data_IF_984137976418
#
_entry.id   IF_984137976418
#
_cell.length_a   1.000
_cell.length_b   1.000
_cell.length_c   1.000
_cell.angle_alpha   90.00
_cell.angle_beta   90.00
_cell.angle_gamma   90.00
#
_symmetry.space_group_name_H-M   'P 1'
#
loop_
_entity.id
_entity.type
_entity.pdbx_description
1 polymer ?
#
# COMPACT_ATOMS: atom_id res chain seq x y z
N UNK A 1 -9.13 13.46 -24.55
CA UNK A 1 -8.20 14.76 -24.18
C UNK A 1 -6.90 15.20 -25.25
N UNK A 2 -6.91 16.79 -25.15
CA UNK A 2 -5.66 16.89 -26.53
C UNK A 2 -4.59 17.91 -25.21
N UNK A 3 -3.27 17.36 -25.92
CA UNK A 3 -2.04 18.07 -24.83
C UNK A 3 -1.47 18.93 -26.03
N UNK A 4 -1.56 19.98 -26.24
CA UNK A 4 -0.37 20.70 -26.84
C UNK A 4 0.91 21.48 -26.31
N UNK A 5 1.75 20.77 -26.16
CA UNK A 5 3.34 20.65 -25.87
C UNK A 5 4.31 22.16 -26.54
N UNK A 6 4.51 23.02 -25.94
CA UNK A 6 5.77 23.73 -26.10
C UNK A 6 7.26 23.07 -26.69
N UNK A 7 7.56 22.26 -26.66
CA UNK A 7 8.66 21.14 -26.60
C UNK A 7 9.60 21.21 -25.20
N UNK A 8 9.45 22.31 -24.61
CA UNK A 8 10.27 21.96 -23.36
C UNK A 8 9.11 22.92 -22.29
N UNK A 9 9.51 22.21 -20.90
CA UNK A 9 8.90 22.98 -19.47
C UNK A 9 9.96 23.80 -18.92
N UNK A 10 9.89 24.62 -18.57
CA UNK A 10 10.69 25.89 -18.07
C UNK A 10 10.95 25.27 -16.59
N UNK A 11 10.10 24.92 -15.76
CA UNK A 11 10.42 24.67 -14.42
C UNK A 11 10.47 25.74 -13.73
N UNK A 12 11.55 25.86 -12.70
CA UNK A 12 11.37 26.47 -11.57
C UNK A 12 10.99 26.70 -10.44
N UNK A 13 10.04 27.60 -9.67
CA UNK A 13 9.59 27.15 -7.74
C UNK A 13 8.34 27.36 -8.49
N UNK A 14 7.92 26.74 -7.75
CA UNK A 14 5.73 26.12 -7.19
C UNK A 14 5.63 25.80 -6.10
N UNK A 15 4.79 26.11 -5.79
CA UNK A 15 3.94 25.64 -4.19
C UNK A 15 2.98 24.87 -4.29
N UNK A 16 2.44 23.92 -3.70
CA UNK A 16 1.25 22.61 -4.42
C UNK A 16 0.92 22.38 -3.00
N UNK A 17 -0.14 21.86 -3.00
CA UNK A 17 -1.16 21.21 -1.53
C UNK A 17 -0.77 19.86 -2.13
N UNK A 18 -0.30 18.95 -1.61
CA UNK A 18 0.16 17.49 -1.91
C UNK A 18 -0.76 16.65 -0.58
N UNK A 19 -1.30 17.60 0.22
CA UNK A 19 -1.85 16.26 1.55
C UNK A 19 -3.08 15.76 1.27
N UNK A 20 -3.68 15.38 -0.17
CA UNK A 20 -4.31 14.48 -0.54
C UNK A 20 -3.70 13.24 -1.33
N UNK A 21 -2.76 13.17 -1.94
CA UNK A 21 -1.37 12.58 -2.18
C UNK A 21 0.00 12.96 -2.69
N UNK A 22 0.79 12.40 -2.04
CA UNK A 22 1.84 12.20 -2.37
C UNK A 22 2.39 12.30 -3.44
N UNK A 23 1.70 11.50 -4.39
CA UNK A 23 1.89 11.10 -5.89
C UNK A 23 1.90 12.53 -6.90
N UNK A 24 1.33 13.66 -6.07
CA UNK A 24 1.52 15.26 -6.90
C UNK A 24 2.88 15.90 -6.77
N UNK A 25 3.44 15.61 -5.73
CA UNK A 25 5.14 16.21 -5.47
C UNK A 25 6.24 15.32 -5.98
N UNK A 26 5.73 13.91 -5.94
CA UNK A 26 6.99 12.53 -6.80
C UNK A 26 6.73 12.66 -8.28
N UNK A 27 5.82 12.98 -8.53
CA UNK A 27 5.22 13.12 -10.36
C UNK A 27 6.06 14.50 -10.76
N UNK A 28 5.99 15.53 -10.28
CA UNK A 28 7.15 16.51 -10.27
C UNK A 28 8.16 16.78 -10.26
N UNK A 29 8.93 15.85 -8.96
CA UNK A 29 10.11 15.84 -9.20
C UNK A 29 11.00 14.65 -10.01
N UNK A 30 10.15 13.84 -10.52
CA UNK A 30 10.76 12.66 -11.13
C UNK A 30 10.67 13.29 -13.07
N UNK A 31 9.83 14.59 -13.41
CA UNK A 31 10.22 15.48 -14.41
C UNK A 31 11.03 16.66 -14.55
N UNK A 32 11.36 16.80 -13.17
CA UNK A 32 12.67 17.74 -12.79
C UNK A 32 13.52 17.78 -13.64
N UNK A 33 14.54 16.83 -14.00
CA UNK A 33 15.80 16.95 -14.49
C UNK A 33 15.83 17.22 -16.28
N UNK A 34 14.28 16.85 -16.55
CA UNK A 34 14.30 17.37 -17.87
C UNK A 34 13.58 18.65 -18.20
N UNK A 35 13.31 19.34 -16.84
CA UNK A 35 12.82 20.77 -16.94
C UNK A 35 14.05 21.93 -17.12
N UNK A 36 13.93 22.97 -18.24
CA UNK A 36 15.14 23.63 -18.14
C UNK A 36 16.29 24.56 -17.16
N UNK A 37 15.33 24.85 -16.48
CA UNK A 37 15.69 25.40 -15.01
C UNK A 37 15.37 24.58 -13.62
N UNK A 38 15.12 22.95 -13.65
CA UNK A 38 14.72 22.04 -12.98
C UNK A 38 13.48 22.70 -12.01
N UNK A 39 13.87 21.76 -11.20
CA UNK A 39 12.07 22.77 -10.60
C UNK A 39 12.54 22.45 -8.77
N UNK A 40 11.40 23.54 -8.49
CA UNK A 40 11.63 23.48 -6.85
C UNK A 40 10.18 23.19 -6.11
N UNK A 41 10.07 22.45 -5.44
CA UNK A 41 8.21 22.26 -4.71
C UNK A 41 8.30 22.70 -3.46
N UNK A 42 7.49 23.42 -3.33
CA UNK A 42 7.39 23.44 -1.82
C UNK A 42 5.52 23.23 -1.15
N UNK A 43 6.10 22.16 -0.23
CA UNK A 43 4.40 21.85 -0.08
C UNK A 43 3.93 22.85 0.78
N UNK A 44 2.39 22.97 0.73
CA UNK A 44 1.78 23.86 1.54
C UNK A 44 0.54 23.56 2.03
N UNK A 45 0.37 22.74 3.03
CA UNK A 45 -1.03 22.52 3.15
C UNK A 45 -1.18 21.70 4.35
N UNK A 46 -1.76 20.72 4.24
CA UNK A 46 -1.95 19.51 5.74
C UNK A 46 -0.74 18.50 5.83
N UNK A 47 -0.55 17.60 6.13
CA UNK A 47 0.07 16.44 6.77
C UNK A 47 0.48 15.70 4.98
N UNK A 48 1.39 15.67 4.51
CA UNK A 48 1.81 15.09 3.85
C UNK A 48 1.60 13.18 3.73
N UNK A 49 0.44 12.38 3.31
CA UNK A 49 0.48 11.29 3.43
C UNK A 49 1.50 10.45 2.63
N UNK A 50 2.25 9.35 3.35
CA UNK A 50 3.31 8.57 2.72
C UNK A 50 4.59 9.04 2.26
N UNK A 51 5.00 9.34 2.73
CA UNK A 51 6.21 9.81 3.08
C UNK A 51 7.47 9.15 2.32
N UNK A 52 7.23 8.20 2.69
CA UNK A 52 8.37 6.47 1.88
C UNK A 52 8.12 6.67 0.96
N UNK A 53 6.96 7.03 0.31
CA UNK A 53 6.95 7.09 -1.15
C UNK A 53 7.79 8.33 -1.94
N UNK A 54 7.52 9.70 -1.45
CA UNK A 54 8.52 10.71 -1.94
C UNK A 54 10.08 10.15 -1.87
N UNK A 55 10.25 9.84 -0.76
CA UNK A 55 11.97 9.28 -0.53
C UNK A 55 12.35 8.54 -1.51
N UNK A 56 11.49 6.89 -1.75
CA UNK A 56 11.60 6.37 -2.48
C UNK A 56 12.39 7.05 -4.03
N UNK A 57 10.79 8.14 -4.67
CA UNK A 57 11.39 8.34 -5.79
C UNK A 57 12.88 9.59 -5.27
N UNK A 58 12.81 10.59 -4.69
CA UNK A 58 13.99 10.93 -4.48
C UNK A 58 15.66 10.18 -4.53
N UNK A 59 15.15 8.67 -3.91
CA UNK A 59 16.63 7.66 -3.59
C UNK A 59 16.83 7.53 -5.18
N UNK A 60 15.56 6.95 -5.86
CA UNK A 60 15.78 6.43 -7.55
C UNK A 60 16.32 7.84 -8.18
N UNK A 61 15.96 8.85 -8.35
CA UNK A 61 16.15 10.24 -8.95
C UNK A 61 18.39 10.41 -8.52
N UNK A 62 18.39 10.24 -7.22
CA UNK A 62 19.86 10.13 -7.32
C UNK A 62 20.59 8.93 -7.27
N UNK A 63 20.11 7.82 -7.35
CA UNK A 63 20.74 6.64 -8.80
C UNK A 63 20.69 6.68 -9.80
N UNK A 64 19.94 7.61 -10.54
CA UNK A 64 19.97 7.54 -12.07
C UNK A 64 20.97 9.01 -11.97
N UNK A 65 21.46 9.69 -10.96
CA UNK A 65 22.32 10.47 -11.42
C UNK A 65 21.80 12.22 -11.10
N UNK A 66 20.70 12.52 -11.05
CA UNK A 66 20.24 13.22 -10.53
C UNK A 66 20.61 14.08 -9.18
N UNK A 67 20.59 15.59 -9.25
CA UNK A 67 21.00 16.23 -7.89
C UNK A 67 19.94 16.71 -7.59
N UNK A 68 19.28 15.74 -6.11
CA UNK A 68 18.33 16.70 -5.53
C UNK A 68 18.26 16.66 -3.98
N UNK A 69 18.48 17.61 -3.74
CA UNK A 69 18.01 18.61 -2.27
C UNK A 69 16.83 18.77 -1.45
N UNK A 70 16.55 18.15 -0.85
CA UNK A 70 15.38 17.61 0.25
C UNK A 70 15.62 18.71 1.76
N UNK A 71 15.15 19.89 1.84
CA UNK A 71 14.42 20.55 2.95
C UNK A 71 13.39 19.96 4.00
N UNK A 72 13.63 19.25 4.67
CA UNK A 72 12.16 17.96 5.51
C UNK A 72 11.39 20.01 6.24
N UNK A 73 12.22 20.47 7.15
CA UNK A 73 11.55 21.49 7.76
C UNK A 73 11.18 22.51 7.10
N UNK A 74 11.52 23.02 5.77
CA UNK A 74 10.59 23.93 4.94
C UNK A 74 9.83 23.36 4.34
N UNK A 75 9.42 21.91 4.10
CA UNK A 75 8.80 20.87 3.21
C UNK A 75 9.21 20.96 1.90
N UNK A 76 10.44 21.73 1.50
CA UNK A 76 10.45 21.55 -0.09
C UNK A 76 11.88 20.36 -0.35
N UNK A 77 11.51 20.46 -1.78
CA UNK A 77 12.35 19.78 -2.75
C UNK A 77 12.53 20.20 -3.63
N UNK A 78 13.95 20.33 -4.24
CA UNK A 78 14.42 20.77 -5.55
C UNK A 78 15.12 19.63 -6.16
N UNK A 79 15.08 19.92 -7.54
CA UNK A 79 15.36 18.80 -8.52
C UNK A 79 16.13 19.95 -9.56
N UNK A 80 17.81 19.56 -9.64
CA UNK A 80 18.42 20.43 -10.46
C UNK A 80 18.13 20.11 -11.85
N UNK A 81 18.37 20.48 -13.11
CA UNK A 81 18.38 20.48 -14.38
C UNK A 81 19.53 19.60 -14.90
N UNK A 82 19.46 18.44 -15.66
CA UNK A 82 20.63 17.73 -15.78
C UNK A 82 20.01 16.30 -16.52
N UNK A 83 21.30 15.86 -17.28
CA UNK A 83 20.69 14.49 -17.73
C UNK A 83 21.19 12.95 -16.70
N UNK A 84 19.75 12.63 -17.06
CA UNK A 84 19.50 11.46 -16.11
C UNK A 84 21.05 9.69 -16.88
N UNK A 85 21.30 9.30 -16.27
CA UNK A 85 22.62 8.13 -16.28
C UNK A 85 21.50 6.96 -16.45
N UNK A 86 21.96 5.99 -17.42
CA UNK A 86 21.37 4.75 -17.81
C UNK A 86 22.30 3.97 -16.33
N UNK A 87 21.13 2.93 -15.59
CA UNK A 87 21.77 1.98 -14.92
C UNK A 87 20.79 0.82 -14.48
N UNK A 88 21.84 -0.34 -14.45
CA UNK A 88 21.35 -1.79 -14.45
C UNK A 88 20.36 -1.77 -12.85
N UNK A 89 19.34 -2.15 -13.17
CA UNK A 89 18.76 -2.94 -12.02
C UNK A 89 17.68 -4.05 -11.94
N UNK A 90 18.40 -4.54 -10.48
CA UNK A 90 16.99 -5.74 -10.55
C UNK A 90 15.89 -4.87 -10.27
N UNK A 91 14.67 -5.17 -10.47
CA UNK A 91 13.40 -4.55 -10.00
C UNK A 91 12.87 -5.06 -8.76
N UNK A 92 13.24 -5.06 -7.81
CA UNK A 92 12.64 -5.53 -6.25
C UNK A 92 11.06 -5.69 -6.81
N UNK A 93 10.60 -6.95 -5.92
CA UNK A 93 8.95 -7.38 -5.92
C UNK A 93 8.29 -6.25 -5.51
N UNK A 94 6.85 -6.22 -5.56
CA UNK A 94 5.99 -4.85 -5.36
C UNK A 94 5.98 -5.96 -3.72
N UNK A 95 6.42 -5.23 -2.74
CA UNK A 95 6.11 -5.72 -1.01
C UNK A 95 4.42 -5.53 -0.73
N UNK A 96 4.19 -4.29 -1.36
CA UNK A 96 2.88 -3.90 -1.00
C UNK A 96 1.60 -5.10 -1.60
N UNK A 97 2.53 -5.66 -3.10
CA UNK A 97 1.30 -6.69 -3.36
C UNK A 97 1.44 -7.88 -2.96
N UNK A 98 2.78 -7.96 -2.06
CA UNK A 98 2.72 -9.43 -1.42
C UNK A 98 1.66 -9.44 -0.07
N UNK A 99 1.25 -8.40 0.40
CA UNK A 99 0.42 -8.25 1.27
C UNK A 99 -0.54 -9.55 1.26
N UNK A 100 -1.41 -9.64 0.43
CA UNK A 100 -2.67 -10.80 0.80
C UNK A 100 -1.85 -12.17 0.43
N UNK A 101 -0.80 -12.35 -0.27
CA UNK A 101 -0.30 -13.63 0.41
C UNK A 101 0.74 -13.93 1.57
N UNK A 102 1.20 -13.06 2.03
CA UNK A 102 1.70 -12.99 3.39
C UNK A 102 0.35 -13.49 4.37
N UNK A 103 -0.41 -12.35 3.91
CA UNK A 103 -2.06 -13.12 4.92
C UNK A 103 -2.60 -13.98 4.51
N UNK A 104 -2.36 -15.03 3.74
CA UNK A 104 -2.91 -15.95 3.68
C UNK A 104 -2.62 -17.34 4.16
N UNK A 105 -0.72 -17.14 4.56
CA UNK A 105 -0.03 -18.23 5.51
C UNK A 105 -0.85 -17.73 6.73
N UNK A 106 -1.15 -16.74 7.41
CA UNK A 106 -1.75 -16.42 8.44
C UNK A 106 -2.85 -16.63 8.49
N UNK A 107 -3.93 -16.62 7.65
CA UNK A 107 -5.58 -16.74 8.00
C UNK A 107 -5.34 -18.95 7.69
N UNK A 108 -4.24 -19.26 6.93
CA UNK A 108 -4.22 -20.46 6.83
C UNK A 108 -3.36 -20.93 7.92
N UNK A 109 -2.81 -21.03 8.92
CA UNK A 109 -1.67 -21.24 9.90
C UNK A 109 -0.53 -21.86 9.22
N UNK A 110 -0.23 -21.52 7.74
CA UNK A 110 0.75 -21.73 6.35
C UNK A 110 2.15 -21.31 6.64
N UNK A 111 2.74 -21.40 5.62
CA UNK A 111 3.92 -20.72 5.38
C UNK A 111 4.26 -20.48 4.04
N UNK A 112 4.78 -19.05 3.16
CA UNK A 112 4.67 -18.80 2.33
C UNK A 112 6.20 -17.88 2.09
N UNK A 113 6.92 -18.09 1.82
CA UNK A 113 7.95 -17.09 1.20
C UNK A 113 8.12 -16.50 -0.20
N UNK A 114 8.14 -14.99 -0.15
CA UNK A 114 8.48 -13.83 -1.05
C UNK A 114 9.81 -14.16 -1.83
N UNK A 115 9.97 -14.40 -2.52
CA UNK A 115 11.15 -14.17 -3.54
C UNK A 115 12.04 -12.58 -3.67
N UNK A 116 12.81 -13.07 -3.48
CA UNK A 116 14.26 -11.79 -4.07
C UNK A 116 13.71 -10.60 -2.81
N UNK A 117 13.15 -10.53 -1.72
CA UNK A 117 12.42 -9.83 -0.50
C UNK A 117 13.83 -9.13 -0.40
N UNK A 118 13.89 -7.81 -0.88
CA UNK A 118 15.38 -6.93 -0.45
C UNK A 118 15.19 -6.66 1.20
N UNK A 119 16.76 -6.64 1.86
CA UNK A 119 17.04 -6.89 2.94
C UNK A 119 17.49 -5.55 3.41
N UNK A 120 17.32 -4.68 2.77
CA UNK A 120 17.26 -3.08 2.70
C UNK A 120 16.54 -2.20 1.09
N UNK A 121 15.42 -1.93 2.03
CA UNK A 121 14.53 -1.20 0.21
C UNK A 121 13.85 0.56 1.04
N UNK A 122 13.83 1.15 0.56
CA UNK A 122 12.99 2.42 0.26
C UNK A 122 11.15 1.79 0.06
N UNK A 123 10.68 0.86 0.15
CA UNK A 123 9.51 0.11 -0.11
C UNK A 123 8.73 0.24 1.23
N UNK A 124 7.62 1.07 1.32
CA UNK A 124 7.18 1.35 2.28
C UNK A 124 6.52 -0.20 2.79
N UNK A 125 6.09 -0.91 2.08
CA UNK A 125 6.02 -2.01 1.77
C UNK A 125 6.59 -3.34 2.76
N UNK A 126 7.57 -2.77 3.40
CA UNK A 126 8.28 -3.48 4.32
C UNK A 126 8.45 -3.43 5.62
N UNK A 127 7.59 -2.49 5.97
CA UNK A 127 6.70 -2.99 6.63
C UNK A 127 5.48 -3.57 7.37
N UNK A 128 5.44 -4.33 6.41
CA UNK A 128 4.65 -5.74 6.65
C UNK A 128 5.48 -6.57 7.56
N UNK A 129 6.93 -6.87 7.61
CA UNK A 129 7.23 -7.84 8.45
C UNK A 129 7.30 -7.90 10.43
N UNK A 130 7.14 -6.12 10.50
CA UNK A 130 6.81 -5.72 11.11
C UNK A 130 5.20 -5.86 12.59
N UNK A 131 4.44 -5.27 11.33
CA UNK A 131 2.99 -5.36 11.33
C UNK A 131 2.34 -6.88 11.81
N UNK A 132 2.92 -8.13 10.76
CA UNK A 132 2.39 -9.04 10.73
C UNK A 132 3.29 -9.94 11.49
N UNK A 133 4.22 -9.47 12.22
CA UNK A 133 5.18 -10.15 13.51
C UNK A 133 3.79 -9.63 14.83
N UNK A 134 3.18 -8.49 14.49
CA UNK A 134 2.55 -7.73 15.65
C UNK A 134 1.75 -8.41 15.89
N UNK A 135 0.54 -9.24 14.61
CA UNK A 135 -0.42 -9.64 14.58
C UNK A 135 -0.54 -11.26 14.86
N UNK A 136 1.24 -11.82 15.36
CA UNK A 136 1.33 -13.31 15.89
C UNK A 136 2.03 -14.34 14.56
N UNK A 137 2.54 -13.72 13.56
CA UNK A 137 3.22 -14.49 12.55
C UNK A 137 4.96 -14.73 13.12
N UNK A 138 5.12 -15.16 12.92
CA UNK A 138 6.50 -15.61 12.40
C UNK A 138 7.86 -15.00 11.50
N UNK A 139 8.43 -14.21 11.17
CA UNK A 139 8.67 -13.69 10.35
C UNK A 139 10.61 -13.71 9.75
N UNK A 140 11.02 -14.14 8.98
CA UNK A 140 12.34 -14.45 9.33
C UNK A 140 12.82 -14.38 7.08
N UNK A 141 14.24 -14.30 7.29
CA UNK A 141 15.02 -13.75 6.46
C UNK A 141 15.71 -15.33 5.88
N UNK A 142 15.81 -16.27 4.46
CA UNK A 142 16.22 -17.43 4.48
C UNK A 142 17.13 -16.97 2.93
N UNK A 143 17.69 -18.29 2.36
CA UNK A 143 18.29 -17.88 1.30
C UNK A 143 17.69 -17.56 0.26
N UNK A 144 16.54 -17.94 0.46
CA UNK A 144 15.32 -17.80 -0.86
C UNK A 144 14.01 -16.62 -0.97
N UNK A 145 14.20 -15.66 0.41
CA UNK A 145 14.16 -14.46 0.28
C UNK A 145 13.39 -14.62 1.75
N UNK A 146 11.83 -13.37 1.89
CA UNK A 146 11.49 -13.08 3.06
C UNK A 146 10.59 -14.24 3.59
N UNK A 147 10.42 -15.60 4.43
CA UNK A 147 9.40 -16.38 4.86
C UNK A 147 8.62 -15.90 5.69
N UNK A 148 7.26 -16.15 6.08
CA UNK A 148 6.13 -15.45 6.77
C UNK A 148 5.62 -17.06 6.97
N UNK A 149 5.80 -17.36 8.39
CA UNK A 149 4.78 -18.43 8.96
C UNK A 149 4.06 -17.92 9.74
N UNK A 150 2.47 -18.36 9.84
CA UNK A 150 1.11 -18.00 10.50
C UNK A 150 1.48 -18.51 11.71
N UNK A 151 0.83 -17.78 13.19
CA UNK A 151 0.69 -18.23 14.20
C UNK A 151 -0.29 -19.31 14.38
N UNK A 152 -0.43 -19.45 15.99
CA UNK A 152 -2.35 -20.27 16.11
C UNK A 152 -3.12 -19.38 15.84
N UNK A 153 -3.03 -17.98 15.94
CA UNK A 153 -4.26 -16.97 15.93
C UNK A 153 -3.10 -15.55 15.39
N UNK A 154 -4.88 -14.90 15.20
CA UNK A 154 -4.38 -13.88 14.37
C UNK A 154 -4.47 -12.63 15.57
N UNK A 155 -3.74 -11.93 15.73
CA UNK A 155 -3.92 -10.81 16.98
C UNK A 155 -4.14 -9.72 16.19
N UNK A 156 -5.60 -9.19 17.25
CA UNK A 156 -5.43 -7.30 16.79
C UNK A 156 -4.57 -6.87 17.35
N UNK A 157 -4.09 -5.47 16.53
CA UNK A 157 -3.19 -4.83 16.48
C UNK A 157 -3.79 -3.49 16.48
N UNK A 158 -3.59 -2.08 17.26
CA UNK A 158 -3.57 -0.70 17.11
C UNK A 158 -2.23 -0.38 16.38
N UNK A 159 -2.42 0.41 15.03
CA UNK A 159 -1.52 1.50 14.44
C UNK A 159 -1.70 2.18 13.80
N UNK A 160 -0.65 3.24 13.65
CA UNK A 160 -1.20 4.08 12.58
C UNK A 160 -0.27 3.57 11.16
N UNK A 161 -1.34 3.51 10.11
CA UNK A 161 -1.00 3.02 8.65
C UNK A 161 -0.60 4.77 7.93
N UNK A 162 -0.30 6.10 8.17
CA UNK A 162 -0.23 7.26 7.62
C UNK A 162 0.41 6.77 6.34
N UNK A 163 2.01 6.22 6.80
CA UNK A 163 2.56 6.50 5.26
C UNK A 163 3.01 4.98 5.37
N UNK A 164 2.04 3.69 5.10
CA UNK A 164 1.58 2.17 4.08
C UNK A 164 0.46 2.47 4.37
N UNK A 165 -0.54 3.36 3.74
CA UNK A 165 -1.96 3.28 3.77
C UNK A 165 -2.15 2.24 2.67
N UNK A 166 -1.46 1.69 1.60
CA UNK A 166 -1.91 1.01 1.24
C UNK A 166 -2.22 -0.62 1.22
N UNK A 167 -1.82 -0.83 2.51
CA UNK A 167 -1.53 -2.00 3.20
C UNK A 167 -2.61 -2.16 3.94
N UNK A 168 -3.70 -0.83 4.50
CA UNK A 168 -4.85 -1.25 5.27
C UNK A 168 -5.59 -2.31 5.06
N UNK A 169 -6.35 -2.45 3.45
CA UNK A 169 -7.10 -3.22 3.07
C UNK A 169 -6.80 -4.72 3.51
N UNK A 170 -5.83 -5.12 3.24
CA UNK A 170 -5.09 -6.56 3.47
C UNK A 170 -4.76 -6.47 5.06
N UNK A 171 -4.44 -5.69 5.79
CA UNK A 171 -4.58 -5.85 7.59
C UNK A 171 -6.22 -5.46 7.84
N UNK A 172 -6.79 -4.91 7.25
CA UNK A 172 -8.54 -4.99 7.52
C UNK A 172 -9.02 -6.04 7.66
N UNK A 173 -8.70 -6.80 7.03
CA UNK A 173 -8.91 -8.42 6.52
C UNK A 173 -8.47 -9.63 7.37
N UNK A 174 -7.47 -8.64 7.94
CA UNK A 174 -6.40 -9.85 8.79
C UNK A 174 -7.07 -9.55 10.54
N UNK A 175 -7.48 -8.20 10.45
CA UNK A 175 -8.39 -7.93 11.69
C UNK A 175 -9.72 -8.25 12.22
N UNK A 176 -10.53 -8.17 10.96
CA UNK A 176 -11.60 -8.67 10.74
C UNK A 176 -11.54 -10.46 11.30
N UNK A 177 -10.94 -10.93 11.18
CA UNK A 177 -10.29 -12.66 11.68
C UNK A 177 -9.60 -12.75 12.50
N UNK A 178 -9.39 -11.52 13.32
CA UNK A 178 -8.22 -11.36 14.33
C UNK A 178 -9.10 -12.10 15.69
N UNK A 179 -8.49 -12.31 16.50
CA UNK A 179 -8.91 -12.99 18.52
C UNK A 179 -9.39 -11.65 19.16
N UNK A 180 -8.91 -10.97 18.76
CA UNK A 180 -8.99 -9.46 19.08
C UNK A 180 -9.42 -8.24 18.57
N UNK A 181 -9.69 -6.77 19.12
CA UNK A 181 -9.92 -5.38 18.26
C UNK A 181 -8.73 -4.67 17.81
N UNK A 182 -9.38 -3.94 16.69
CA UNK A 182 -7.84 -3.66 16.54
C UNK A 182 -8.49 -1.89 16.06
N UNK A 183 -7.52 -1.16 16.06
CA UNK A 183 -7.54 0.09 15.69
C UNK A 183 -6.75 0.74 15.06
N UNK A 184 -7.05 1.04 13.13
CA UNK A 184 -5.90 1.43 12.29
C UNK A 184 -6.36 2.59 11.90
N UNK A 185 -5.15 3.31 12.21
CA UNK A 185 -5.15 5.09 12.12
C UNK A 185 -4.18 5.95 11.11
N UNK A 186 -4.98 7.25 11.09
CA UNK A 186 -4.08 7.89 10.11
C UNK A 186 -4.36 7.78 8.57
N UNK A 187 -5.20 7.15 8.49
CA UNK A 187 -5.91 6.72 6.84
C UNK A 187 -6.70 7.64 6.36
N UNK A 188 -7.22 9.01 6.40
CA UNK A 188 -7.98 9.49 5.85
C UNK A 188 -7.56 9.89 4.40
N UNK A 189 -6.81 10.04 4.22
CA UNK A 189 -6.12 10.02 2.41
C UNK A 189 -6.51 9.08 1.87
N UNK A 190 -6.88 7.57 2.42
CA UNK A 190 -7.24 6.81 1.51
C UNK A 190 -8.93 6.72 0.95
N UNK A 191 -9.47 8.06 1.50
CA UNK A 191 -11.07 8.08 0.78
C UNK A 191 -10.75 8.43 -0.29
N UNK A 192 -9.62 9.62 -0.53
CA UNK A 192 -9.45 9.68 -2.07
C UNK A 192 -8.80 9.29 -3.08
N UNK A 193 -8.69 7.50 -3.26
CA UNK A 193 -7.99 6.78 -3.76
C UNK A 193 -8.91 6.06 -4.25
N UNK A 194 -8.93 5.04 -5.50
CA UNK A 194 -9.40 3.90 -6.34
C UNK A 194 -11.00 4.73 -5.95
N UNK A 195 -10.96 4.14 -4.86
CA UNK A 195 -12.65 4.53 -4.15
C UNK A 195 -12.00 4.98 -2.72
N UNK A 196 -13.71 5.55 -2.04
CA UNK A 196 -13.59 5.74 -0.38
C UNK A 196 -13.39 4.26 0.12
N UNK A 197 -11.77 3.89 0.53
CA UNK A 197 -11.39 2.65 0.95
C UNK A 197 -11.71 2.19 2.77
N UNK A 198 -12.40 3.41 3.33
CA UNK A 198 -12.81 3.50 4.78
C UNK A 198 -13.77 2.89 4.46
N UNK A 199 -15.11 3.93 3.69
CA UNK A 199 -16.63 3.59 3.25
C UNK A 199 -16.46 2.37 2.78
N UNK A 200 -15.98 1.75 1.96
CA UNK A 200 -15.73 0.72 1.42
C UNK A 200 -15.49 -1.04 2.10
N UNK A 201 -14.59 -0.57 2.85
CA UNK A 201 -14.09 -1.75 4.01
C UNK A 201 -14.81 -1.70 5.03
N UNK A 202 -15.48 -0.71 5.47
CA UNK A 202 -16.38 -0.92 6.42
C UNK A 202 -17.91 -1.45 6.04
N UNK A 203 -18.59 -0.97 5.06
CA UNK A 203 -19.31 -1.67 4.29
C UNK A 203 -19.32 -3.23 4.25
N UNK A 204 -18.41 -3.49 3.65
CA UNK A 204 -18.06 -5.23 3.01
C UNK A 204 -18.10 -5.86 3.88
N UNK A 205 -17.15 -5.52 5.01
CA UNK A 205 -16.93 -6.29 6.01
C UNK A 205 -18.34 -6.58 7.13
N UNK A 206 -18.86 -5.35 7.12
CA UNK A 206 -19.90 -5.64 8.21
C UNK A 206 -21.17 -6.06 6.94
N UNK A 207 -21.26 -5.88 5.70
CA UNK A 207 -22.17 -7.14 5.07
C UNK A 207 -22.03 -8.05 5.03
N UNK A 208 -20.79 -8.34 5.26
CA UNK A 208 -20.49 -10.24 5.68
C UNK A 208 -20.56 -10.26 7.30
N UNK A 209 -21.01 -9.79 8.23
CA UNK A 209 -21.15 -9.92 9.59
C UNK A 209 -20.33 -9.55 10.35
N UNK A 210 -19.31 -8.63 9.97
CA UNK A 210 -17.92 -8.23 10.75
C UNK A 210 -18.66 -7.07 11.44
N UNK A 211 -17.82 -6.41 12.51
CA UNK A 211 -17.73 -5.00 13.37
C UNK A 211 -17.27 -4.80 13.11
N UNK A 212 -17.48 -3.27 12.21
CA UNK A 212 -16.37 -2.48 11.43
C UNK A 212 -16.84 -1.11 11.73
N UNK A 213 -16.36 -0.41 12.59
CA UNK A 213 -16.93 0.83 12.69
C UNK A 213 -15.49 2.66 12.09
N UNK A 214 -16.13 3.06 11.06
CA UNK A 214 -15.00 4.57 10.49
C UNK A 214 -14.95 5.59 11.13
N UNK A 215 -13.92 5.98 11.41
CA UNK A 215 -13.96 7.50 12.20
C UNK A 215 -13.54 8.45 10.78
N UNK A 216 -13.45 9.73 10.65
CA UNK A 216 -12.58 10.82 9.71
C UNK A 216 -11.77 9.99 9.26
N UNK A 217 -10.65 9.45 10.18
CA UNK A 217 -9.15 8.65 9.76
C UNK A 217 -8.87 7.50 10.18
N UNK A 218 -10.20 7.00 10.76
CA UNK A 218 -9.17 5.61 11.39
C UNK A 218 -10.83 4.81 10.80
N UNK A 219 -10.34 3.38 11.35
CA UNK A 219 -11.02 1.97 11.08
C UNK A 219 -10.83 1.56 12.72
N UNK A 220 -11.97 1.13 13.30
CA UNK A 220 -12.00 0.03 14.27
C UNK A 220 -12.62 -0.94 13.82
N UNK A 221 -12.18 -2.08 14.41
CA UNK A 221 -12.76 -3.49 14.11
C UNK A 221 -12.82 -4.32 15.05
N UNK A 222 -14.27 -4.79 15.37
CA UNK A 222 -13.88 -5.65 16.59
C UNK A 222 -14.26 -6.78 16.60
N UNK A 223 -14.02 -7.99 15.62
CA UNK A 223 -14.10 -8.82 15.49
C UNK A 223 -14.83 -10.33 16.58
N UNK A 224 -14.88 -9.86 17.74
CA UNK A 224 -15.63 -10.29 19.20
C UNK A 224 -17.15 -10.15 19.00
N UNK A 225 -17.62 -8.85 18.15
CA UNK A 225 -19.33 -8.81 18.07
C UNK A 225 -19.33 -8.83 17.05
N UNK A 226 -18.85 -9.96 16.04
CA UNK A 226 -19.16 -9.99 14.97
C UNK A 226 -19.37 -11.89 14.40
N UNK A 227 -20.01 -12.01 13.65
CA UNK A 227 -20.25 -13.46 12.88
C UNK A 227 -19.92 -13.16 11.36
N UNK A 228 -18.81 -13.33 11.00
CA UNK A 228 -18.69 -13.26 9.72
C UNK A 228 -19.39 -15.17 8.94
N UNK A 229 -19.65 -14.38 7.63
CA UNK A 229 -20.55 -15.28 6.75
C UNK A 229 -20.54 -14.89 5.44
N UNK A 230 -20.83 -15.84 4.89
CA UNK A 230 -20.81 -15.64 3.21
C UNK A 230 -21.68 -14.18 3.01
N UNK A 231 -21.40 -14.32 1.57
CA UNK A 231 -21.78 -13.22 0.70
C UNK A 231 -20.92 -12.54 -0.46
N UNK A 232 -21.56 -11.23 -0.63
CA UNK A 232 -21.01 -10.77 -2.21
C UNK A 232 -20.48 -9.80 -1.55
N UNK A 233 -18.63 -9.64 -2.14
CA UNK A 233 -17.70 -8.73 -1.75
C UNK A 233 -17.37 -7.86 -2.87
N UNK A 234 -18.22 -6.86 -2.62
CA UNK A 234 -18.12 -5.82 -3.79
C UNK A 234 -16.04 -4.81 -3.75
N UNK A 235 -15.80 -4.72 -4.64
CA UNK A 235 -14.38 -4.07 -4.85
C UNK A 235 -14.83 -2.93 -4.99
N UNK A 236 -15.65 -2.28 -6.14
CA UNK A 236 -15.42 -0.91 -6.38
C UNK A 236 -14.56 -0.32 -7.58
N UNK A 237 -14.25 -1.54 -8.00
CA UNK A 237 -13.19 -1.00 -8.97
C UNK A 237 -11.52 -0.89 -8.54
N UNK A 238 -11.63 -1.31 -7.08
CA UNK A 238 -10.18 -1.19 -6.21
C UNK A 238 -9.46 -2.93 -6.25
N UNK A 239 -8.42 -2.68 -6.67
CA UNK A 239 -7.38 -4.18 -6.74
C UNK A 239 -7.20 -4.65 -5.48
N UNK A 240 -7.02 -3.38 -4.39
CA UNK A 240 -6.73 -4.10 -2.88
C UNK A 240 -7.93 -4.13 -2.03
N UNK A 241 -9.41 -3.77 -2.59
CA UNK A 241 -10.48 -4.45 -1.93
C UNK A 241 -10.77 -5.86 -1.98
N UNK A 242 -10.56 -5.97 -3.70
CA UNK A 242 -10.30 -7.22 -4.40
C UNK A 242 -9.74 -8.38 -3.55
N UNK A 243 -8.52 -8.29 -3.15
CA UNK A 243 -7.46 -9.01 -2.46
C UNK A 243 -7.82 -8.98 -1.16
N UNK A 244 -8.38 -8.22 -0.02
CA UNK A 244 -8.67 -8.14 0.95
C UNK A 244 -10.24 -9.31 0.99
N UNK A 245 -11.09 -9.03 0.08
CA UNK A 245 -12.65 -9.90 -0.36
C UNK A 245 -11.74 -11.57 -0.23
N UNK A 246 -10.53 -11.54 -0.68
CA UNK A 246 -9.62 -13.02 -1.39
C UNK A 246 -9.36 -13.34 -0.20
N UNK A 247 -9.08 -12.46 0.66
CA UNK A 247 -8.25 -13.23 2.29
C UNK A 247 -9.14 -13.50 2.95
N UNK A 248 -10.53 -13.04 3.41
CA UNK A 248 -11.85 -13.29 3.80
C UNK A 248 -12.25 -14.73 3.92
N UNK A 249 -12.32 -14.62 2.29
CA UNK A 249 -12.86 -15.90 1.71
C UNK A 249 -12.02 -17.30 1.81
N UNK A 250 -10.73 -16.93 2.15
CA UNK A 250 -10.28 -18.19 2.75
C UNK A 250 -10.70 -19.05 3.67
N UNK A 251 -11.16 -18.69 4.85
CA UNK A 251 -11.91 -18.98 5.82
C UNK A 251 -13.39 -18.76 6.38
N UNK A 252 -14.06 -17.89 5.49
CA UNK A 252 -15.58 -17.61 5.54
C UNK A 252 -16.00 -17.93 4.51
N UNK A 253 -16.76 -19.15 4.57
CA UNK A 253 -17.35 -19.97 3.09
C UNK A 253 -18.54 -19.13 2.42
N UNK A 254 -18.06 -19.08 1.46
CA UNK A 254 -19.58 -18.65 0.11
C UNK A 254 -19.12 -17.34 0.43
N UNK A 255 -18.02 -16.93 0.51
CA UNK A 255 -17.83 -15.30 -0.10
C UNK A 255 -17.51 -14.98 -1.52
N UNK A 256 -18.10 -14.23 -2.15
CA UNK A 256 -17.59 -14.30 -3.73
C UNK A 256 -17.33 -12.66 -3.61
N UNK A 257 -16.01 -12.69 -4.40
CA UNK A 257 -15.63 -10.85 -4.51
C UNK A 257 -15.68 -10.56 -6.39
N UNK A 258 -16.71 -10.08 -5.70
CA UNK A 258 -17.69 -9.28 -7.31
C UNK A 258 -16.13 -8.71 -8.02
N UNK A 259 -15.91 -8.73 -9.38
CA UNK A 259 -14.93 -8.36 -10.47
C UNK A 259 -13.80 -8.74 -10.05
N UNK A 260 -12.99 -9.96 -9.92
CA UNK A 260 -11.28 -10.19 -9.09
C UNK A 260 -10.42 -9.59 -10.25
N UNK A 261 -11.18 -9.07 -11.72
CA UNK A 261 -10.12 -9.32 -12.56
C UNK A 261 -9.97 -7.17 -12.16
N UNK A 262 -10.08 -6.64 -11.53
CA UNK A 262 -9.54 -5.26 -11.11
C UNK A 262 -8.24 -5.87 -10.44
N UNK A 263 -7.71 -6.54 -10.02
CA UNK A 263 -6.25 -6.91 -9.56
C UNK A 263 -5.63 -6.60 -11.03
N UNK A 264 -6.09 -6.90 -12.02
CA UNK A 264 -5.27 -7.21 -13.12
C UNK A 264 -4.08 -5.45 -12.79
N UNK A 265 -4.70 -4.75 -12.61
CA UNK A 265 -4.25 -3.27 -12.48
C UNK A 265 -2.21 -3.28 -11.54
N UNK A 266 -2.60 -4.38 -11.05
CA UNK A 266 -1.49 -4.11 -10.35
C UNK A 266 -0.48 -5.53 -10.27
N UNK A 267 -1.38 -6.97 -10.36
CA UNK A 267 -1.40 -7.79 -10.13
C UNK A 267 -2.16 -9.12 -11.31
N UNK A 268 -1.13 -8.95 -12.79
CA UNK A 268 -2.37 -9.46 -13.66
C UNK A 268 -2.62 -10.74 -13.61
N UNK A 269 -2.30 -11.51 -12.69
CA UNK A 269 -2.42 -13.23 -12.86
C UNK A 269 -2.63 -13.15 -11.02
N UNK A 270 -3.40 -12.63 -10.86
CA UNK A 270 -3.62 -12.79 -8.98
C UNK A 270 -4.25 -14.18 -8.97
N UNK A 271 -5.69 -14.34 -9.71
CA UNK A 271 -6.41 -15.50 -9.21
C UNK A 271 -5.49 -16.67 -9.42
N UNK A 272 -4.60 -16.81 -10.91
CA UNK A 272 -4.31 -17.90 -11.02
C UNK A 272 -2.70 -18.16 -9.99
N UNK A 273 -2.26 -17.24 -9.31
CA UNK A 273 -1.10 -17.47 -8.09
C UNK A 273 -1.42 -17.74 -6.79
N UNK A 274 -2.77 -17.25 -7.10
CA UNK A 274 -3.86 -17.37 -5.27
C UNK A 274 -4.04 -18.33 -5.74
N UNK A 275 -4.72 -19.28 -6.24
CA UNK A 275 -4.95 -20.80 -6.65
C UNK A 275 -4.29 -21.84 -6.88
N UNK A 276 -2.79 -21.46 -7.14
CA UNK A 276 -1.14 -22.36 -7.28
C UNK A 276 -1.02 -22.81 -5.42
N UNK A 277 -1.61 -21.54 -4.34
CA UNK A 277 -1.34 -21.82 -3.37
C UNK A 277 -2.05 -22.23 -2.45
N UNK A 278 -3.08 -22.94 -2.74
CA UNK A 278 -4.38 -23.55 -2.17
C UNK A 278 -4.31 -24.75 -2.92
N UNK A 279 -3.83 -25.24 -3.31
CA UNK A 279 -3.42 -26.68 -3.92
C UNK A 279 -2.64 -27.15 -2.78
#
# INVERSE_FOLDING_TARGET
>A
MTISGAGAIPGGEITIDASKSSQFLSALLLIGPSMVNGITVTHQGGELPSMPHIDMTVAMLRDFGATVTVDRAAQKWSVAPGDLRGVDLVIEPDLSNAAPFLSLAMVCGGRVTIADWPRQTTQPGDQLREILTRMGATVEFTNDGLQLTGGASIHGIDIDLHDVGELTPSIAALAALADSPSHLRGIAHLRLHETDRLAALTREINGLGGNVSEEESDLQIDPTQGALHGGTFHTYEDHRLATAGAVIGLVVSDVLVENIATTRKTLPDFPGLWSSLLQ
#
